data_IF_303768252374
#
_entry.id   IF_303768252374
#
_cell.length_a   1.000
_cell.length_b   1.000
_cell.length_c   1.000
_cell.angle_alpha   90.00
_cell.angle_beta   90.00
_cell.angle_gamma   90.00
#
_symmetry.space_group_name_H-M   'P 1'
#
loop_
_entity.id
_entity.type
_entity.pdbx_description
1 polymer ?
#
# COMPACT_ATOMS: atom_id res chain seq x y z
N UNK A 1 -43.16 -15.69 -10.13
CA UNK A 1 -43.02 -14.03 -10.16
C UNK A 1 -41.97 -14.09 -9.53
N UNK A 2 -40.53 -13.97 -9.70
CA UNK A 2 -39.27 -13.65 -9.17
C UNK A 2 -39.78 -11.95 -8.98
N UNK A 3 -39.98 -11.25 -8.21
CA UNK A 3 -40.27 -9.83 -7.77
C UNK A 3 -38.54 -9.07 -7.27
N UNK A 4 -39.00 -8.69 -8.60
CA UNK A 4 -37.91 -7.10 -8.63
C UNK A 4 -36.82 -6.68 -7.51
N UNK A 5 -36.49 -7.55 -6.70
CA UNK A 5 -34.79 -6.93 -6.13
C UNK A 5 -33.84 -7.88 -6.57
N UNK A 6 -33.70 -8.26 -8.05
CA UNK A 6 -32.11 -7.97 -8.77
C UNK A 6 -30.88 -7.33 -9.01
N UNK A 7 -31.81 -5.77 -8.67
CA UNK A 7 -30.55 -4.51 -8.19
C UNK A 7 -29.79 -4.83 -7.45
N UNK A 8 -30.29 -5.26 -6.05
CA UNK A 8 -29.65 -4.95 -4.43
C UNK A 8 -28.35 -5.86 -4.64
N UNK A 9 -28.13 -6.66 -5.91
CA UNK A 9 -26.74 -7.18 -6.07
C UNK A 9 -25.76 -6.61 -6.70
N UNK A 10 -26.28 -6.07 -8.04
CA UNK A 10 -25.48 -5.08 -8.74
C UNK A 10 -25.12 -3.94 -7.99
N UNK A 11 -26.09 -3.40 -6.92
CA UNK A 11 -25.42 -1.90 -6.13
C UNK A 11 -24.35 -2.69 -5.27
N UNK A 12 -24.23 -3.81 -4.51
CA UNK A 12 -23.58 -4.15 -3.01
C UNK A 12 -22.51 -4.48 -4.63
N UNK A 13 -22.44 -5.00 -5.05
CA UNK A 13 -20.90 -5.65 -6.50
C UNK A 13 -20.31 -4.31 -6.59
N UNK A 14 -21.23 -3.29 -6.89
CA UNK A 14 -20.44 -1.90 -7.29
C UNK A 14 -19.81 -1.38 -5.93
N UNK A 15 -20.46 -1.57 -4.95
CA UNK A 15 -19.80 -0.99 -3.88
C UNK A 15 -18.78 -1.67 -3.49
N UNK A 16 -18.55 -3.24 -3.17
CA UNK A 16 -17.34 -3.54 -3.09
C UNK A 16 -16.50 -3.54 -4.48
N UNK A 17 -16.44 -3.17 -5.37
CA UNK A 17 -15.88 -3.15 -6.41
C UNK A 17 -14.97 -1.31 -6.15
N UNK A 18 -15.84 -0.40 -5.86
CA UNK A 18 -15.29 0.59 -5.18
C UNK A 18 -14.71 0.65 -4.58
N UNK A 19 -14.75 -0.69 -3.33
CA UNK A 19 -14.27 -0.29 -2.09
C UNK A 19 -12.88 -0.72 -2.22
N UNK A 20 -12.70 -1.62 -2.99
CA UNK A 20 -11.18 -2.34 -3.97
C UNK A 20 -10.47 -1.32 -4.32
N UNK A 21 -10.94 -0.39 -5.38
CA UNK A 21 -10.07 0.51 -6.22
C UNK A 21 -9.42 1.31 -5.01
N UNK A 22 -10.54 1.92 -4.04
CA UNK A 22 -10.57 3.08 -3.20
C UNK A 22 -9.02 2.53 -2.29
N UNK A 23 -9.08 1.39 -1.68
CA UNK A 23 -7.95 0.35 -1.01
C UNK A 23 -6.98 0.81 -1.77
N UNK A 24 -7.19 0.18 -3.06
CA UNK A 24 -5.67 0.53 -3.85
C UNK A 24 -5.39 1.25 -4.10
N UNK A 25 -5.98 2.62 -4.46
CA UNK A 25 -5.47 3.92 -4.92
C UNK A 25 -4.93 5.01 -3.36
N UNK A 26 -5.31 4.25 -2.26
CA UNK A 26 -5.02 4.81 -0.88
C UNK A 26 -3.85 4.25 -0.44
N UNK A 27 -3.30 3.82 -1.33
CA UNK A 27 -2.02 3.13 -0.78
C UNK A 27 -0.82 3.72 -0.48
N UNK A 28 -0.25 3.64 0.25
CA UNK A 28 1.30 4.47 0.29
C UNK A 28 2.08 4.28 -0.80
N UNK A 29 2.38 3.68 -1.29
CA UNK A 29 3.21 3.75 -2.56
C UNK A 29 2.71 4.00 -4.04
N UNK A 30 1.36 4.51 -3.62
CA UNK A 30 0.87 5.18 -4.45
C UNK A 30 0.64 6.60 -4.45
N UNK A 31 0.48 6.69 -3.32
CA UNK A 31 0.16 8.58 -2.83
C UNK A 31 1.68 9.13 -2.91
N UNK A 32 2.39 8.37 -2.20
CA UNK A 32 3.91 9.09 -2.01
C UNK A 32 4.97 8.32 -3.09
N UNK A 33 4.77 8.06 -3.77
CA UNK A 33 5.41 7.52 -4.94
C UNK A 33 7.22 6.91 -4.52
N UNK A 34 7.28 6.28 -3.62
CA UNK A 34 8.40 5.69 -3.62
C UNK A 34 9.41 5.63 -4.58
N UNK A 35 10.65 6.30 -4.84
CA UNK A 35 11.83 5.89 -5.96
C UNK A 35 12.01 4.24 -5.61
N UNK A 36 11.90 3.71 -6.87
CA UNK A 36 11.74 2.14 -6.95
C UNK A 36 13.33 2.20 -8.05
N UNK A 37 14.48 1.28 -7.29
CA UNK A 37 15.56 1.23 -8.06
C UNK A 37 16.32 -0.53 -7.49
N UNK A 38 16.91 -1.12 -8.58
CA UNK A 38 17.94 -1.74 -8.42
C UNK A 38 18.76 -1.76 -7.09
N UNK A 39 18.74 -2.51 -5.99
CA UNK A 39 20.45 -2.04 -5.08
C UNK A 39 20.87 -3.97 -5.54
N UNK A 40 22.18 -4.04 -6.00
CA UNK A 40 22.66 -5.34 -5.68
C UNK A 40 21.83 -6.07 -6.76
N UNK A 41 21.49 -7.28 -5.73
CA UNK A 41 20.11 -8.25 -6.15
C UNK A 41 19.05 -8.09 -6.17
N UNK A 42 18.54 -7.06 -5.15
CA UNK A 42 17.09 -6.83 -4.93
C UNK A 42 16.75 -5.61 -5.27
N UNK A 43 15.53 -5.22 -5.37
CA UNK A 43 14.81 -3.95 -5.29
C UNK A 43 14.27 -3.09 -4.00
N UNK A 44 14.76 -2.12 -4.26
CA UNK A 44 14.22 -0.91 -3.38
C UNK A 44 13.33 0.20 -3.69
N UNK A 45 12.32 0.24 -2.55
CA UNK A 45 11.57 1.31 -2.84
C UNK A 45 11.67 2.28 -1.94
N UNK A 46 12.25 3.50 -2.00
CA UNK A 46 12.34 4.59 -0.73
C UNK A 46 11.85 5.16 -1.15
N UNK A 47 11.33 6.22 -0.02
CA UNK A 47 10.80 7.23 0.37
C UNK A 47 11.49 8.03 1.38
N UNK A 48 11.75 8.93 1.09
CA UNK A 48 12.74 9.53 2.51
C UNK A 48 14.26 10.19 1.40
N UNK A 49 14.97 11.30 2.61
CA UNK A 49 16.18 11.71 2.16
C UNK A 49 16.95 10.24 1.58
N UNK A 50 17.23 9.30 2.95
CA UNK A 50 18.39 8.52 2.76
C UNK A 50 17.07 6.61 3.03
N UNK A 51 17.79 5.80 3.02
CA UNK A 51 17.39 4.24 3.74
C UNK A 51 17.64 4.32 4.37
N UNK A 52 17.92 5.00 5.69
CA UNK A 52 18.67 5.11 7.35
C UNK A 52 17.45 6.04 8.26
N UNK A 53 16.92 7.10 7.34
CA UNK A 53 16.34 8.51 7.60
C UNK A 53 14.65 7.46 7.67
N UNK A 54 14.21 7.09 6.08
CA UNK A 54 13.28 7.49 5.47
C UNK A 54 12.51 5.89 5.98
N UNK A 55 11.44 5.73 5.10
CA UNK A 55 10.85 3.81 4.92
C UNK A 55 11.42 3.45 3.73
N UNK A 56 11.95 2.53 3.69
CA UNK A 56 12.59 1.72 2.97
C UNK A 56 11.49 0.33 2.84
N UNK A 57 11.10 -0.31 1.65
CA UNK A 57 10.65 -1.81 1.45
C UNK A 57 12.11 -2.47 0.99
N UNK A 58 11.96 -3.81 0.52
CA UNK A 58 13.15 -4.81 -0.14
C UNK A 58 12.02 -5.49 -0.55
N UNK A 59 12.58 -6.12 -1.85
CA UNK A 59 11.63 -7.48 -2.47
C UNK A 59 12.66 -7.79 -3.86
N UNK A 60 12.39 -9.14 -4.12
CA UNK A 60 12.69 -9.76 -5.38
C UNK A 60 12.44 -9.79 -6.67
N UNK A 61 11.45 -8.32 -6.63
CA UNK A 61 10.26 -7.73 -7.11
C UNK A 61 10.09 -6.44 -7.29
N UNK A 62 9.75 -5.63 -8.00
CA UNK A 62 9.71 -4.31 -7.81
C UNK A 62 7.99 -4.12 -6.68
N UNK A 63 6.83 -5.34 -7.30
CA UNK A 63 6.11 -5.44 -7.00
C UNK A 63 6.36 -6.14 -5.37
N UNK A 64 7.21 -6.54 -4.83
CA UNK A 64 7.82 -6.99 -3.63
C UNK A 64 8.11 -6.12 -2.76
N UNK A 65 9.16 -5.33 -3.40
CA UNK A 65 9.33 -4.18 -2.87
C UNK A 65 8.73 -2.85 -2.62
N UNK A 66 7.63 -2.57 -3.39
CA UNK A 66 6.46 -1.76 -2.77
C UNK A 66 5.49 -2.49 -1.68
N UNK A 67 5.10 -3.90 -1.91
CA UNK A 67 4.41 -4.27 -0.92
C UNK A 67 4.70 -4.31 0.66
N UNK A 68 6.35 -4.16 0.27
CA UNK A 68 7.30 -4.55 1.61
C UNK A 68 7.40 -2.75 2.24
N UNK A 69 7.18 -1.68 1.21
CA UNK A 69 7.44 -0.11 1.41
C UNK A 69 6.14 0.09 1.98
N UNK A 70 4.56 -0.18 1.46
CA UNK A 70 3.61 -0.41 2.19
C UNK A 70 3.45 -0.97 3.74
N UNK A 71 3.71 -2.16 4.21
CA UNK A 71 3.99 -2.87 5.74
C UNK A 71 4.62 -1.94 6.20
N UNK A 72 6.02 -1.70 6.43
CA UNK A 72 6.44 -0.90 6.91
C UNK A 72 6.42 0.72 7.03
N UNK A 73 5.53 1.44 6.09
CA UNK A 73 4.82 2.51 6.34
C UNK A 73 3.76 2.66 7.57
N UNK A 74 2.92 1.46 7.42
CA UNK A 74 1.88 0.85 8.55
C UNK A 74 2.63 0.97 10.22
N UNK A 75 3.61 -0.06 9.58
CA UNK A 75 4.45 -1.09 10.85
C UNK A 75 4.90 0.83 11.89
N UNK A 76 6.26 1.52 10.68
CA UNK A 76 6.78 2.93 11.98
C UNK A 76 5.60 3.63 12.24
N UNK A 77 3.99 3.89 12.29
CA UNK A 77 3.52 4.67 12.87
C UNK A 77 3.12 4.90 14.44
N UNK A 78 4.02 3.88 15.01
CA UNK A 78 4.27 3.63 16.53
C UNK A 78 5.22 4.11 16.71
N UNK A 79 5.38 6.00 17.86
CA UNK A 79 6.05 6.90 17.77
C UNK A 79 6.51 5.96 19.15
N UNK A 80 8.14 6.00 19.29
CA UNK A 80 8.62 5.47 20.74
C UNK A 80 7.96 6.55 21.44
N UNK A 81 7.81 6.08 22.77
CA UNK A 81 7.00 6.91 23.69
C UNK A 81 8.63 7.21 24.36
N UNK A 82 8.78 9.07 24.22
CA UNK A 82 10.03 9.28 25.08
C UNK A 82 10.07 9.00 25.70
N UNK A 83 10.83 8.22 27.03
CA UNK A 83 10.26 7.79 28.23
C UNK A 83 11.84 8.56 28.82
N UNK A 84 11.18 9.75 29.73
CA UNK A 84 11.90 10.77 30.18
C UNK A 84 12.70 10.76 31.63
#
# INVERSE_FOLDING_TARGET
>A
MLSRDDSSWVACRMIESVNIIEAEWTRPVILYKPRIFRDGNQWCALYGENVQEGIAGFGSSPAEAALRFDSEWFSKLVIPKEEK
#
